data_IF_858809751793
#
_entry.id   IF_858809751793
#
_cell.length_a   1.000
_cell.length_b   1.000
_cell.length_c   1.000
_cell.angle_alpha   90.00
_cell.angle_beta   90.00
_cell.angle_gamma   90.00
#
_symmetry.space_group_name_H-M   'P 1'
#
loop_
_entity.id
_entity.type
_entity.pdbx_description
1 polymer ?
#
# COMPACT_ATOMS: atom_id res chain seq x y z
N UNK A 1 17.52 13.18 -3.65
CA UNK A 1 18.09 11.48 -3.22
C UNK A 1 17.15 10.33 -3.83
N UNK A 2 17.16 9.55 -4.57
CA UNK A 2 16.17 8.63 -4.54
C UNK A 2 16.11 7.91 -3.35
N UNK A 3 15.14 8.21 -2.35
CA UNK A 3 14.55 6.92 -1.18
C UNK A 3 14.03 5.88 -1.94
N UNK A 4 14.52 5.06 -1.26
CA UNK A 4 14.23 3.61 -1.00
C UNK A 4 13.29 3.34 0.54
N UNK A 5 11.78 3.85 0.79
CA UNK A 5 11.22 3.39 2.06
C UNK A 5 10.80 1.62 1.79
N UNK A 6 10.92 1.46 3.32
CA UNK A 6 10.89 0.27 3.13
C UNK A 6 9.77 -0.56 4.01
N UNK A 7 8.91 0.42 4.48
CA UNK A 7 7.49 0.01 5.39
C UNK A 7 6.35 1.12 5.34
N UNK A 8 5.31 1.59 5.26
CA UNK A 8 4.28 2.47 5.79
C UNK A 8 2.89 1.89 5.86
N UNK A 9 2.13 2.16 6.87
CA UNK A 9 0.84 1.55 6.88
C UNK A 9 -0.65 2.71 6.68
N UNK A 10 0.08 3.77 5.56
CA UNK A 10 -0.87 4.64 5.00
C UNK A 10 -2.00 3.28 4.24
N UNK A 11 -2.41 2.77 3.63
CA UNK A 11 -3.37 1.66 3.01
C UNK A 11 -4.41 1.56 4.29
N UNK A 12 -4.24 0.94 5.70
CA UNK A 12 -5.02 0.60 6.94
C UNK A 12 -5.36 2.19 7.07
N UNK A 13 -4.39 3.04 7.09
CA UNK A 13 -5.44 4.60 7.59
C UNK A 13 -6.80 4.93 6.58
N UNK A 14 -5.85 4.41 5.25
CA UNK A 14 -7.06 5.12 3.88
C UNK A 14 -8.46 4.54 4.39
N UNK A 15 -8.06 2.77 4.65
CA UNK A 15 -8.98 2.00 4.52
C UNK A 15 -9.90 2.44 5.87
N UNK A 16 -9.65 2.65 7.19
CA UNK A 16 -10.35 3.31 8.12
C UNK A 16 -10.99 3.86 8.27
N UNK A 17 -10.74 5.48 7.24
CA UNK A 17 -11.24 6.51 6.97
C UNK A 17 -12.45 5.94 6.38
N UNK A 18 -12.18 5.63 5.08
CA UNK A 18 -13.38 5.35 4.46
C UNK A 18 -14.17 4.56 5.28
N UNK A 19 -13.80 3.36 5.98
CA UNK A 19 -14.94 2.61 6.79
C UNK A 19 -16.23 3.96 8.02
N UNK A 20 -15.12 4.87 7.99
CA UNK A 20 -16.05 6.24 9.44
C UNK A 20 -16.54 6.78 7.84
N UNK A 21 -16.72 6.61 6.57
CA UNK A 21 -17.52 7.60 5.86
C UNK A 21 -16.45 8.83 5.59
N UNK A 22 -15.53 8.68 5.51
CA UNK A 22 -14.36 9.74 5.43
C UNK A 22 -14.14 10.08 4.29
N UNK A 23 -13.16 10.90 3.59
CA UNK A 23 -13.02 11.03 2.14
C UNK A 23 -10.81 11.17 2.60
N UNK A 24 -10.74 9.51 2.40
CA UNK A 24 -8.95 9.63 2.69
C UNK A 24 -8.81 9.18 0.96
N UNK A 25 -7.56 9.23 0.87
CA UNK A 25 -6.72 8.94 -0.06
C UNK A 25 -5.27 8.97 -0.79
N UNK A 26 -4.47 8.30 -1.41
CA UNK A 26 -3.01 8.43 -1.22
C UNK A 26 -2.15 9.47 -1.72
N UNK A 27 -2.93 10.27 -2.53
CA UNK A 27 -3.10 11.46 -3.48
C UNK A 27 -2.81 12.87 -2.72
N UNK A 28 -3.13 13.21 -1.40
CA UNK A 28 -3.22 14.12 -0.90
C UNK A 28 -3.78 13.54 0.99
N UNK A 29 -3.42 13.73 1.85
CA UNK A 29 -3.84 13.11 2.70
C UNK A 29 -3.41 13.94 4.05
N UNK A 30 -3.54 13.59 5.44
CA UNK A 30 -3.17 14.29 7.09
C UNK A 30 -2.53 12.80 7.61
N UNK A 31 -2.11 12.55 7.20
CA UNK A 31 -1.18 11.30 7.48
C UNK A 31 -0.02 11.50 7.32
N UNK A 32 1.05 10.66 7.60
CA UNK A 32 2.57 10.91 7.61
C UNK A 32 3.04 11.22 6.01
N UNK A 33 2.17 10.70 5.26
CA UNK A 33 2.70 9.53 4.06
C UNK A 33 1.98 10.37 3.07
N UNK A 34 2.10 10.73 1.52
CA UNK A 34 0.92 10.92 0.55
C UNK A 34 2.03 10.89 -0.65
N UNK A 35 1.65 11.21 -1.82
CA UNK A 35 2.29 11.19 -3.20
C UNK A 35 3.20 12.50 -3.16
N UNK A 36 2.21 13.60 -2.88
CA UNK A 36 2.59 14.83 -3.07
C UNK A 36 3.87 14.85 -1.95
N UNK A 37 3.92 14.37 -0.64
CA UNK A 37 4.95 14.60 -0.06
C UNK A 37 6.16 13.88 -0.61
N UNK A 38 6.06 12.55 -0.81
CA UNK A 38 6.76 11.52 -1.31
C UNK A 38 7.69 12.48 -2.69
N UNK A 39 6.83 12.69 -3.81
CA UNK A 39 6.86 13.48 -4.80
C UNK A 39 8.34 14.61 -4.50
N UNK A 40 8.06 15.56 -3.47
CA UNK A 40 8.92 16.30 -2.94
C UNK A 40 9.90 15.51 -2.17
N UNK A 41 10.12 14.67 -1.38
CA UNK A 41 11.51 13.78 -0.89
C UNK A 41 11.93 13.25 -1.76
N UNK A 42 11.46 12.87 -3.08
CA UNK A 42 12.28 12.74 -4.29
C UNK A 42 12.34 11.15 -3.95
N UNK A 43 11.17 10.42 -4.04
CA UNK A 43 11.03 8.98 -3.23
C UNK A 43 11.10 8.29 -4.78
N UNK A 44 11.71 7.39 -4.56
CA UNK A 44 11.91 6.48 -5.63
C UNK A 44 10.62 4.51 -5.81
N UNK A 45 10.88 4.16 -4.37
CA UNK A 45 10.23 3.31 -4.16
C UNK A 45 9.79 3.42 -2.98
N UNK A 46 8.54 2.73 -2.65
CA UNK A 46 7.81 3.23 -0.90
C UNK A 46 6.85 1.64 -1.44
N UNK A 47 7.50 0.69 0.16
CA UNK A 47 6.64 -0.64 0.17
C UNK A 47 5.32 0.03 1.42
N UNK A 48 4.52 -0.83 0.62
CA UNK A 48 3.40 -0.37 1.23
C UNK A 48 2.61 -1.70 1.90
N UNK A 49 2.41 -1.55 3.55
CA UNK A 49 2.15 -2.92 4.16
C UNK A 49 0.50 -2.88 4.24
N UNK A 50 0.23 -4.21 4.34
CA UNK A 50 -0.89 -4.14 4.28
C UNK A 50 -0.88 -5.15 5.51
N UNK A 51 -1.00 -4.92 6.71
CA UNK A 51 -0.71 -4.96 8.21
C UNK A 51 -2.20 -5.73 8.89
N UNK A 52 -1.56 -7.10 9.34
CA UNK A 52 -3.14 -7.84 9.83
C UNK A 52 -2.83 -8.17 10.77
N UNK A 53 -3.70 -7.89 11.71
CA UNK A 53 -3.62 -7.26 13.59
C UNK A 53 -4.18 -9.11 13.94
N UNK A 54 -3.52 -9.82 14.78
CA UNK A 54 -4.01 -11.24 15.11
C UNK A 54 -4.75 -10.92 16.56
N UNK A 55 -4.78 -9.30 16.67
CA UNK A 55 -5.85 -10.00 18.07
C UNK A 55 -7.13 -8.70 18.64
N UNK A 56 -6.99 -7.84 17.48
CA UNK A 56 -8.32 -6.58 17.86
C UNK A 56 -8.28 -5.96 16.29
N UNK A 57 -9.30 -6.41 15.63
CA UNK A 57 -9.26 -6.32 13.85
C UNK A 57 -10.89 -5.49 14.19
N UNK A 58 -10.71 -3.76 13.79
CA UNK A 58 -11.56 -3.30 13.68
C UNK A 58 -13.34 -3.39 12.97
N UNK A 59 -12.41 -4.29 12.41
CA UNK A 59 -14.36 -4.21 11.40
C UNK A 59 -14.41 -6.05 10.78
N UNK A 60 -13.20 -7.14 10.92
CA UNK A 60 -13.33 -8.17 10.66
C UNK A 60 -12.48 -9.21 11.35
N UNK A 61 -13.03 -10.13 11.59
CA UNK A 61 -12.61 -11.14 12.63
C UNK A 61 -11.63 -12.16 11.69
N UNK A 62 -11.72 -12.51 10.13
CA UNK A 62 -11.08 -13.01 9.52
C UNK A 62 -9.78 -12.56 8.53
N UNK A 63 -8.50 -12.83 9.10
CA UNK A 63 -7.47 -12.10 9.05
C UNK A 63 -7.42 -11.98 7.03
N UNK A 64 -7.59 -12.99 6.73
CA UNK A 64 -7.37 -13.36 5.04
C UNK A 64 -8.66 -11.91 4.72
N UNK A 65 -9.81 -12.28 5.19
CA UNK A 65 -10.90 -11.12 4.28
C UNK A 65 -10.64 -9.80 4.56
N UNK A 66 -9.85 -9.88 6.09
CA UNK A 66 -9.36 -8.33 5.99
C UNK A 66 -8.54 -7.50 5.67
N UNK A 67 -7.23 -8.53 4.90
CA UNK A 67 -6.11 -8.59 4.23
C UNK A 67 -6.27 -8.17 3.02
N UNK A 68 -7.63 -8.73 2.60
CA UNK A 68 -8.31 -8.74 0.61
C UNK A 68 -8.70 -7.28 1.15
N UNK A 69 -8.99 -6.71 1.60
CA UNK A 69 -10.03 -5.60 1.37
C UNK A 69 -8.69 -4.22 1.98
N UNK A 70 -7.84 -4.35 2.21
CA UNK A 70 -6.98 -3.30 2.57
C UNK A 70 -5.91 -3.70 1.40
N UNK A 71 -5.87 -4.76 0.14
CA UNK A 71 -5.35 -4.79 -0.72
C UNK A 71 -6.73 -4.26 -2.13
N UNK A 72 -7.43 -4.76 -2.04
CA UNK A 72 -8.50 -3.84 -2.52
C UNK A 72 -8.29 -1.89 -2.84
N UNK A 73 -8.49 -1.41 -1.67
CA UNK A 73 -7.71 -0.02 -1.20
C UNK A 73 -6.30 -0.17 -2.19
N UNK A 74 -5.40 -0.88 -2.21
CA UNK A 74 -3.95 -0.85 -2.41
C UNK A 74 -4.36 -0.40 -3.96
N UNK A 75 -5.22 -1.16 -4.53
CA UNK A 75 -4.96 -1.35 -6.44
C UNK A 75 -6.37 -0.01 -6.83
N UNK A 76 -7.12 0.15 -5.72
CA UNK A 76 -8.00 1.50 -6.17
C UNK A 76 -6.91 2.66 -5.92
N UNK A 77 -6.40 2.95 -5.11
CA UNK A 77 -5.21 4.19 -5.01
C UNK A 77 -3.94 3.84 -6.36
N UNK A 78 -3.41 2.54 -6.74
CA UNK A 78 -2.67 2.50 -7.81
C UNK A 78 -2.94 3.12 -8.86
N UNK A 79 -4.65 2.51 -9.21
CA UNK A 79 -5.39 2.93 -10.25
C UNK A 79 -5.71 4.47 -10.21
N UNK A 80 -6.20 5.20 -9.24
CA UNK A 80 -6.45 6.29 -9.07
C UNK A 80 -5.33 7.54 -9.26
N UNK A 81 -3.91 7.12 -9.09
CA UNK A 81 -2.82 7.33 -8.99
C UNK A 81 -2.04 7.24 -10.24
N UNK A 82 -2.46 6.52 -11.12
CA UNK A 82 -1.65 5.65 -11.99
C UNK A 82 -0.72 6.63 -12.96
N UNK A 83 -0.73 8.02 -12.98
CA UNK A 83 0.09 9.11 -13.69
C UNK A 83 1.32 9.17 -12.69
N UNK A 84 1.00 9.15 -11.46
CA UNK A 84 1.93 9.24 -10.56
C UNK A 84 2.88 8.44 -9.98
N UNK A 85 2.29 6.92 -9.74
CA UNK A 85 3.01 5.69 -9.41
C UNK A 85 2.12 4.59 -9.48
N UNK A 86 3.05 3.38 -9.58
CA UNK A 86 2.42 2.00 -9.90
C UNK A 86 2.84 0.91 -9.20
N UNK A 87 1.84 -0.01 -8.99
CA UNK A 87 2.46 -1.27 -8.63
C UNK A 87 3.45 -1.80 -9.54
N UNK A 88 4.65 -2.43 -8.45
CA UNK A 88 5.61 -3.24 -9.51
C UNK A 88 6.07 -4.75 -8.96
N UNK A 89 6.32 -5.56 -9.49
CA UNK A 89 6.68 -6.61 -9.35
C UNK A 89 8.17 -6.97 -9.73
N UNK A 90 8.80 -6.21 -10.06
CA UNK A 90 10.51 -6.96 -10.52
C UNK A 90 11.12 -5.59 -10.54
N UNK A 91 12.23 -5.55 -10.07
CA UNK A 91 13.65 -4.40 -9.98
C UNK A 91 13.69 -3.96 -11.77
N UNK A 92 13.68 -4.50 -12.64
CA UNK A 92 12.92 -4.00 -13.92
C UNK A 92 12.12 -2.78 -14.01
N UNK A 93 10.56 -2.66 -13.20
CA UNK A 93 10.15 -2.08 -13.72
C UNK A 93 9.84 -1.40 -12.74
N UNK A 94 10.73 -0.92 -11.77
CA UNK A 94 11.42 0.34 -10.85
C UNK A 94 12.55 0.83 -11.38
N UNK A 95 13.22 -0.06 -12.26
CA UNK A 95 14.12 0.96 -13.33
C UNK A 95 13.31 1.51 -13.83
N UNK A 96 12.04 0.91 -14.52
CA UNK A 96 11.31 1.40 -15.73
C UNK A 96 10.89 2.95 -15.34
N UNK A 97 10.28 2.89 -14.14
CA UNK A 97 8.89 4.02 -13.50
C UNK A 97 10.16 4.92 -13.26
N UNK A 98 11.38 4.46 -12.75
CA UNK A 98 12.37 5.82 -12.66
C UNK A 98 12.99 6.65 -13.85
N UNK A 99 13.06 5.55 -15.04
CA UNK A 99 13.21 6.42 -16.07
C UNK A 99 12.02 7.45 -16.35
N UNK A 100 11.19 6.87 -16.54
CA UNK A 100 10.45 7.39 -16.98
C UNK A 100 9.45 8.58 -15.79
N UNK A 101 10.24 8.99 -14.78
CA UNK A 101 9.24 9.95 -13.53
C UNK A 101 8.83 9.36 -12.67
N UNK A 102 8.21 8.20 -12.88
CA UNK A 102 7.11 7.40 -11.98
C UNK A 102 7.32 7.17 -10.78
N UNK A 103 7.01 6.83 -9.65
CA UNK A 103 7.70 6.46 -8.55
C UNK A 103 6.98 4.78 -8.34
N UNK A 104 7.29 4.25 -7.95
CA UNK A 104 6.85 2.74 -7.50
C UNK A 104 6.44 2.32 -6.19
N UNK A 105 5.76 1.55 -5.83
CA UNK A 105 5.05 0.77 -4.92
C UNK A 105 4.75 -0.58 -5.02
N UNK A 106 6.08 -1.17 -4.01
CA UNK A 106 6.00 -2.62 -3.75
C UNK A 106 4.91 -2.79 -2.82
N UNK A 107 3.85 -4.02 -3.16
CA UNK A 107 3.02 -4.96 -2.25
C UNK A 107 3.91 -5.41 -1.17
N UNK A 108 3.22 -5.18 0.16
CA UNK A 108 3.87 -6.48 1.24
C UNK A 108 2.48 -6.54 2.06
N UNK A 109 2.66 -7.53 2.65
CA UNK A 109 1.73 -8.41 3.53
C UNK A 109 2.59 -8.45 4.66
N UNK A 110 2.06 -7.88 5.61
CA UNK A 110 2.87 -7.92 7.11
C UNK A 110 2.42 -8.29 8.09
N UNK A 111 2.92 -9.24 8.81
CA UNK A 111 2.34 -10.85 9.60
C UNK A 111 1.47 -11.37 8.64
N UNK A 112 1.98 -12.85 9.08
CA UNK A 112 1.70 -14.37 8.59
C UNK A 112 0.56 -14.66 8.87
N UNK A 113 -0.45 -14.47 9.86
CA UNK A 113 -1.53 -14.62 10.09
C UNK A 113 -2.41 -14.77 8.72
N UNK A 114 -2.49 -13.45 7.55
CA UNK A 114 -3.56 -13.47 6.47
C UNK A 114 -3.36 -14.60 5.61
N UNK A 115 -1.87 -15.51 5.89
CA UNK A 115 -2.51 -16.91 5.28
C UNK A 115 -3.09 -17.72 6.07
N UNK A 116 -3.81 -17.69 7.28
CA UNK A 116 -4.54 -18.64 7.85
C UNK A 116 -3.80 -20.45 7.85
N UNK A 117 -2.50 -20.55 7.49
CA UNK A 117 -2.14 -21.67 7.70
C UNK A 117 -2.11 -22.51 5.78
N UNK A 118 -2.72 -21.62 5.48
CA UNK A 118 -2.62 -22.17 3.51
C UNK A 118 -1.64 -21.37 3.13
N UNK A 119 -0.48 -22.09 2.51
CA UNK A 119 0.35 -21.74 1.52
C UNK A 119 -0.05 -21.58 0.30
N UNK A 120 -0.78 -22.29 -0.23
CA UNK A 120 -1.51 -21.91 -1.60
C UNK A 120 -2.40 -20.74 -2.48
N UNK A 121 -2.32 -19.60 -1.24
CA UNK A 121 -2.96 -18.39 -1.08
C UNK A 121 -1.95 -17.65 -1.90
N UNK A 122 -0.91 -17.97 -1.81
CA UNK A 122 0.31 -16.88 -2.35
C UNK A 122 1.07 -17.59 -3.67
N UNK A 123 0.35 -18.23 -4.36
CA UNK A 123 0.75 -18.85 -5.80
C UNK A 123 0.17 -18.28 -6.72
#
# INVERSE_FOLDING_TARGET
MKVVDMHCDTIAEIFYNQEDGEEAGLLKNSFQLDLERMEKGDYAVQNFALFTPLGRPRTENNPFAYGMRLLDVFYNEMEKNSDKISFVRSYQEIEDNMKNGKMSALLTFEEGGVCMGILRRWQ
#
